data_IF_415370328383
#
_entry.id   IF_415370328383
#
_cell.length_a   1.000
_cell.length_b   1.000
_cell.length_c   1.000
_cell.angle_alpha   90.00
_cell.angle_beta   90.00
_cell.angle_gamma   90.00
#
_symmetry.space_group_name_H-M   'P 1'
#
loop_
_entity.id
_entity.type
_entity.pdbx_description
1 polymer ?
#
# COMPACT_ATOMS: atom_id res chain seq x y z
N UNK A 1 -19.39 -17.25 7.55
CA UNK A 1 -17.65 -17.55 7.12
C UNK A 1 -18.00 -17.31 5.52
N UNK A 2 -17.68 -16.51 4.42
CA UNK A 2 -17.14 -16.68 3.49
C UNK A 2 -15.65 -16.17 2.98
N UNK A 3 -14.78 -17.20 3.18
CA UNK A 3 -13.28 -16.96 2.25
C UNK A 3 -13.41 -16.77 0.96
N UNK A 4 -13.21 -15.46 0.32
CA UNK A 4 -13.19 -15.87 -0.79
C UNK A 4 -11.66 -15.53 -1.49
N UNK A 5 -11.32 -16.98 -2.06
CA UNK A 5 -9.73 -17.39 -2.96
C UNK A 5 -9.65 -17.28 -4.09
N UNK A 6 -9.32 -16.32 -5.18
CA UNK A 6 -8.38 -16.77 -6.06
C UNK A 6 -8.94 -15.98 -7.95
N UNK A 7 -8.45 -15.39 -8.51
CA UNK A 7 -8.16 -15.30 -9.60
C UNK A 7 -6.77 -14.36 -9.99
N UNK A 8 -5.99 -15.41 -11.07
CA UNK A 8 -4.53 -14.71 -11.07
C UNK A 8 -4.55 -14.32 -12.50
N UNK A 9 -4.45 -13.21 -12.76
CA UNK A 9 -4.03 -12.26 -13.60
C UNK A 9 -4.30 -10.77 -13.32
N UNK A 10 -4.59 -10.01 -12.28
CA UNK A 10 -4.69 -8.82 -11.96
C UNK A 10 -4.00 -8.65 -11.04
N UNK A 11 -2.64 -7.66 -10.30
CA UNK A 11 -2.37 -7.58 -9.35
C UNK A 11 -3.35 -7.26 -8.02
N UNK A 12 -3.39 -7.56 -7.10
CA UNK A 12 -4.74 -7.64 -6.35
C UNK A 12 -4.73 -6.04 -6.15
N UNK A 13 -6.20 -5.75 -6.10
CA UNK A 13 -6.48 -4.20 -6.41
C UNK A 13 -6.02 -3.66 -4.69
N UNK A 14 -4.63 -2.95 -4.81
CA UNK A 14 -4.46 -2.53 -3.32
C UNK A 14 -5.29 -1.78 -2.33
N UNK A 15 -5.26 -2.39 -1.08
CA UNK A 15 -6.80 -1.84 -0.09
C UNK A 15 -6.47 -0.67 -0.19
N UNK A 16 -8.10 0.10 0.62
CA UNK A 16 -8.52 1.02 0.12
C UNK A 16 -7.46 2.01 1.00
N UNK A 17 -7.05 3.40 0.82
CA UNK A 17 -5.85 4.18 1.59
C UNK A 17 -6.32 4.45 2.79
N UNK A 18 -7.87 4.24 3.33
CA UNK A 18 -7.90 3.90 4.61
C UNK A 18 -7.21 2.83 5.43
N UNK A 19 -7.63 1.16 4.91
CA UNK A 19 -7.15 0.28 5.24
C UNK A 19 -5.49 0.53 5.26
N UNK A 20 -4.67 0.90 4.22
CA UNK A 20 -3.20 0.92 4.14
C UNK A 20 -2.37 1.86 5.50
N UNK A 21 -3.55 2.91 5.56
CA UNK A 21 -2.79 3.52 7.15
C UNK A 21 -3.08 2.63 8.13
N UNK A 22 -3.78 1.79 8.04
CA UNK A 22 -4.57 1.03 9.60
C UNK A 22 -3.72 -0.02 9.44
N UNK A 23 -3.08 -0.79 8.69
CA UNK A 23 -1.83 -1.76 7.71
C UNK A 23 -0.75 -0.87 9.13
N UNK A 24 0.07 -0.11 8.42
CA UNK A 24 1.02 0.75 8.76
C UNK A 24 1.28 0.82 10.51
N UNK A 25 -0.13 1.29 10.74
CA UNK A 25 -0.05 1.57 12.24
C UNK A 25 -0.19 0.22 12.80
N UNK A 26 -0.90 -0.73 12.48
CA UNK A 26 -0.95 -1.86 13.29
C UNK A 26 0.30 -2.32 13.34
N UNK A 27 1.40 -2.38 12.25
CA UNK A 27 2.51 -2.56 12.29
C UNK A 27 3.57 -2.25 13.15
N UNK A 28 2.86 -0.66 13.87
CA UNK A 28 4.28 0.49 14.56
C UNK A 28 5.17 0.91 13.39
N UNK A 29 4.56 1.25 11.97
CA UNK A 29 5.26 2.00 10.92
C UNK A 29 5.14 3.24 10.89
N UNK A 30 6.00 3.95 10.64
CA UNK A 30 6.01 5.40 10.01
C UNK A 30 5.86 5.35 8.47
N UNK A 31 5.25 6.44 7.95
CA UNK A 31 5.37 6.85 6.60
C UNK A 31 6.51 6.77 5.75
N UNK A 32 8.20 7.17 6.77
CA UNK A 32 9.00 7.09 6.52
C UNK A 32 9.69 5.52 5.99
N UNK A 33 9.06 5.01 7.23
CA UNK A 33 9.64 3.55 7.18
C UNK A 33 9.31 2.49 5.90
N UNK A 34 7.76 2.64 5.79
CA UNK A 34 7.22 2.48 4.63
C UNK A 34 7.43 3.16 3.24
N UNK A 35 8.04 4.14 3.40
CA UNK A 35 8.58 4.58 2.21
C UNK A 35 10.17 4.02 1.78
N UNK A 36 10.75 4.39 2.72
CA UNK A 36 12.51 3.21 2.52
C UNK A 36 12.03 1.80 1.88
N UNK A 37 11.36 0.84 2.76
CA UNK A 37 10.67 -0.31 2.02
C UNK A 37 10.69 -0.78 0.50
N UNK A 38 9.85 0.78 0.57
CA UNK A 38 9.53 0.29 -0.72
C UNK A 38 9.67 1.40 -2.32
N UNK A 39 11.05 1.84 -1.58
CA UNK A 39 12.25 3.12 -2.42
C UNK A 39 11.23 3.89 -2.90
N UNK A 40 10.12 4.90 -2.22
CA UNK A 40 9.84 5.88 -2.75
C UNK A 40 9.51 6.81 -1.80
N UNK A 41 9.21 8.29 -1.73
CA UNK A 41 9.44 9.26 -1.08
C UNK A 41 7.80 9.51 0.44
N UNK A 42 8.78 9.44 1.47
CA UNK A 42 7.43 10.21 2.23
C UNK A 42 6.13 10.37 1.96
N UNK A 43 6.33 11.40 0.91
CA UNK A 43 5.53 11.86 0.57
C UNK A 43 4.04 11.48 -0.64
N UNK A 44 5.28 10.40 -1.48
CA UNK A 44 4.37 9.20 -2.20
C UNK A 44 3.27 8.34 -1.69
N UNK A 45 4.08 8.24 -0.09
CA UNK A 45 3.19 7.07 1.13
C UNK A 45 1.97 7.78 1.72
N UNK A 46 2.38 9.25 1.69
CA UNK A 46 1.03 10.12 2.42
C UNK A 46 0.22 9.86 1.27
N UNK A 47 0.44 10.48 0.26
CA UNK A 47 -0.60 10.21 -1.63
C UNK A 47 -1.11 9.27 -1.50
N UNK A 48 -0.87 7.88 -1.14
CA UNK A 48 -1.45 7.02 -1.47
C UNK A 48 -2.24 6.49 -0.48
N UNK A 49 -2.24 7.18 0.98
CA UNK A 49 -2.97 6.96 2.05
C UNK A 49 -4.23 8.15 2.32
N UNK A 50 -3.98 9.01 1.77
CA UNK A 50 -4.95 10.29 1.41
C UNK A 50 -5.58 9.90 0.20
N UNK A 51 -5.79 8.73 -0.80
CA UNK A 51 -6.38 8.41 -1.84
C UNK A 51 -6.13 9.59 -3.47
N UNK A 52 -4.83 10.59 -3.12
CA UNK A 52 -4.77 11.18 -4.17
C UNK A 52 -3.63 10.81 -5.00
N UNK A 53 -3.05 9.58 -4.85
CA UNK A 53 -2.69 8.79 -5.91
C UNK A 53 -2.77 7.71 -5.74
N UNK A 54 -2.47 6.73 -6.86
CA UNK A 54 -2.05 5.07 -6.55
C UNK A 54 -0.91 4.38 -6.51
N UNK A 55 -0.39 3.80 -6.03
CA UNK A 55 0.66 2.94 -6.64
C UNK A 55 1.25 2.52 -7.76
N UNK A 56 1.61 3.46 -9.12
CA UNK A 56 1.69 2.49 -10.32
C UNK A 56 2.86 1.15 -10.08
N UNK A 57 2.41 -0.17 -10.85
CA UNK A 57 3.19 -1.42 -10.23
C UNK A 57 4.60 -1.41 -10.86
N UNK A 58 5.38 -0.14 -11.20
CA UNK A 58 6.88 0.07 -11.68
C UNK A 58 7.33 0.20 -10.79
N UNK A 59 6.97 0.72 -9.10
CA UNK A 59 7.91 0.93 -8.27
C UNK A 59 7.08 -0.28 -6.86
N UNK A 60 6.88 -0.93 -7.17
CA UNK A 60 6.61 -2.27 -6.28
C UNK A 60 7.49 -2.68 -5.46
N UNK A 61 8.59 -2.71 -4.33
CA UNK A 61 9.96 -2.96 -4.08
C UNK A 61 10.01 -4.58 -4.47
N UNK A 62 11.41 -4.80 -5.56
CA UNK A 62 12.16 -5.04 -5.61
C UNK A 62 12.82 -6.03 -4.55
#
# INVERSE_FOLDING_TARGET
MTRSTTDEAAVPPLPSPKERRRLREAKSLSEEEVAAAVGVTRATVRSWETGRTNPRGRKRAL
#
